data_IF_154863996013
#
_entry.id   IF_154863996013
#
_cell.length_a   1.000
_cell.length_b   1.000
_cell.length_c   1.000
_cell.angle_alpha   90.00
_cell.angle_beta   90.00
_cell.angle_gamma   90.00
#
_symmetry.space_group_name_H-M   'P 1'
#
loop_
_entity.id
_entity.type
_entity.pdbx_description
1 polymer ?
#
# COMPACT_ATOMS: atom_id res chain seq x y z
N UNK A 1 2.68 0.10 -2.17
CA UNK A 1 2.99 -0.84 -3.03
C UNK A 1 3.53 -0.67 -4.19
N UNK A 2 4.01 0.51 -4.79
CA UNK A 2 4.80 0.62 -5.49
C UNK A 2 6.31 0.87 -5.33
N UNK A 3 6.97 1.15 -4.20
CA UNK A 3 8.18 1.69 -3.55
C UNK A 3 8.84 -0.15 -3.77
N UNK A 4 10.01 0.16 -3.38
CA UNK A 4 11.51 -0.87 -3.55
C UNK A 4 10.16 -2.09 -2.85
N UNK A 5 10.49 -2.48 -1.60
CA UNK A 5 9.73 -4.05 -0.94
C UNK A 5 8.13 -3.93 -1.73
N UNK A 6 7.07 -3.21 -1.96
CA UNK A 6 6.26 -3.56 -2.00
C UNK A 6 6.09 -4.27 -3.44
N UNK A 7 7.13 -3.30 -4.80
CA UNK A 7 7.08 -3.84 -5.86
C UNK A 7 7.79 -5.03 -5.77
N UNK A 8 8.96 -5.81 -4.95
CA UNK A 8 9.54 -6.69 -4.88
C UNK A 8 8.30 -8.20 -4.06
N UNK A 9 7.72 -7.69 -3.30
CA UNK A 9 6.79 -8.92 -3.34
C UNK A 9 5.39 -8.78 -3.72
N UNK A 10 5.29 -7.78 -4.31
CA UNK A 10 4.20 -8.03 -5.84
C UNK A 10 4.33 -8.66 -6.58
N UNK A 11 5.58 -9.30 -7.21
CA UNK A 11 6.70 -9.88 -8.23
C UNK A 11 6.22 -11.13 -7.75
N UNK A 12 6.89 -11.29 -6.39
CA UNK A 12 7.31 -12.40 -5.81
C UNK A 12 5.81 -13.28 -5.54
N UNK A 13 4.72 -12.34 -4.91
CA UNK A 13 3.42 -13.42 -4.75
C UNK A 13 2.51 -13.36 -6.12
N UNK A 14 2.87 -12.74 -7.70
CA UNK A 14 2.49 -13.23 -8.69
C UNK A 14 3.14 -14.47 -9.41
N UNK A 15 4.25 -14.60 -9.45
CA UNK A 15 5.42 -15.03 -9.90
C UNK A 15 5.29 -16.49 -9.17
N UNK A 16 5.37 -16.22 -7.30
CA UNK A 16 5.66 -18.03 -7.15
C UNK A 16 4.40 -18.35 -6.29
N UNK A 17 3.49 -17.57 -5.59
CA UNK A 17 2.57 -17.81 -5.24
C UNK A 17 1.05 -17.66 -5.97
N UNK A 18 0.97 -17.38 -6.99
CA UNK A 18 -0.02 -17.45 -8.55
C UNK A 18 -1.11 -16.40 -7.72
N UNK A 19 -0.47 -15.24 -7.12
CA UNK A 19 -1.73 -14.14 -6.79
C UNK A 19 -2.03 -13.69 -7.82
N UNK A 20 -3.18 -13.29 -8.18
CA UNK A 20 -4.43 -12.74 -9.62
C UNK A 20 -4.76 -11.48 -9.23
N UNK A 21 -4.85 -10.99 -7.88
CA UNK A 21 -5.55 -9.77 -8.03
C UNK A 21 -5.08 -9.40 -6.85
N UNK A 22 -4.01 -7.65 -7.03
CA UNK A 22 -3.59 -7.01 -6.71
C UNK A 22 -4.14 -5.38 -6.53
N UNK A 23 -4.09 -4.96 -5.48
CA UNK A 23 -4.16 -3.32 -5.53
C UNK A 23 -2.80 -2.59 -4.44
N UNK A 24 -2.27 -1.84 -5.36
CA UNK A 24 -0.88 -1.49 -5.02
C UNK A 24 -1.34 0.21 -4.47
N UNK A 25 -1.70 0.17 -3.69
CA UNK A 25 -1.84 1.51 -2.85
C UNK A 25 -0.72 2.01 -2.45
N UNK A 26 -0.95 3.72 -2.45
CA UNK A 26 0.31 4.40 -1.86
C UNK A 26 -0.51 6.30 -2.52
N UNK A 27 0.21 6.72 -1.78
CA UNK A 27 -0.40 8.42 -1.63
C UNK A 27 -0.03 9.05 -3.54
N UNK A 28 0.69 8.26 -4.30
CA UNK A 28 1.10 9.14 -5.23
C UNK A 28 -0.14 7.97 -6.35
N UNK A 29 0.01 6.71 -6.28
CA UNK A 29 -0.89 5.53 -6.77
C UNK A 29 -0.10 5.50 -8.41
N UNK A 30 -0.80 5.95 -9.60
CA UNK A 30 -0.49 5.50 -11.04
C UNK A 30 0.87 6.34 -11.52
N UNK A 31 0.92 8.09 -10.66
CA UNK A 31 1.76 9.00 -10.54
C UNK A 31 3.43 9.04 -9.93
N UNK A 32 3.27 7.40 -9.12
CA UNK A 32 4.55 6.78 -8.50
C UNK A 32 5.71 6.69 -9.61
N UNK A 33 6.88 6.83 -9.63
CA UNK A 33 7.75 6.77 -10.83
C UNK A 33 7.96 5.04 -10.59
N UNK A 34 7.68 4.78 -11.72
CA UNK A 34 7.90 2.73 -12.37
C UNK A 34 6.34 2.69 -11.94
N UNK A 35 5.79 3.13 -11.69
CA UNK A 35 3.93 2.57 -11.23
C UNK A 35 3.44 1.73 -12.43
N UNK A 36 3.12 2.43 -13.51
CA UNK A 36 2.92 2.10 -14.66
C UNK A 36 3.45 0.85 -15.36
N UNK A 37 4.27 1.10 -15.76
CA UNK A 37 5.74 -0.29 -15.70
C UNK A 37 5.55 -1.48 -15.00
N UNK A 38 5.68 -1.31 -13.25
CA UNK A 38 5.23 -2.43 -12.73
C UNK A 38 4.03 -2.97 -13.19
N UNK A 39 3.04 -1.92 -12.96
CA UNK A 39 1.51 -2.79 -13.58
C UNK A 39 1.62 -3.43 -14.71
N UNK A 40 2.01 -2.72 -16.05
CA UNK A 40 1.72 -3.30 -16.93
C UNK A 40 3.33 -5.10 -16.47
N UNK A 41 3.99 -4.96 -16.01
CA UNK A 41 5.01 -6.03 -16.06
C UNK A 41 4.14 -7.26 -15.34
N UNK A 42 2.87 -6.56 -14.29
CA UNK A 42 2.55 -8.11 -13.21
C UNK A 42 1.31 -8.16 -14.07
N UNK A 43 0.99 -7.54 -14.92
CA UNK A 43 -0.32 -7.75 -15.97
C UNK A 43 0.07 -8.69 -16.72
N UNK A 44 1.35 -8.70 -17.55
CA UNK A 44 1.74 -9.37 -18.94
C UNK A 44 1.96 -10.73 -18.42
N UNK A 45 1.97 -11.18 -16.58
CA UNK A 45 2.55 -12.22 -15.77
C UNK A 45 0.76 -12.66 -15.44
N UNK A 46 -0.03 -12.38 -16.00
CA UNK A 46 -1.47 -12.70 -15.54
C UNK A 46 -2.20 -12.32 -14.48
N UNK A 47 -1.84 -11.17 -13.67
CA UNK A 47 -2.86 -10.51 -12.72
C UNK A 47 -3.69 -9.44 -13.17
N UNK A 48 -4.37 -9.34 -12.66
CA UNK A 48 -5.39 -7.91 -12.25
C UNK A 48 -4.75 -7.15 -11.44
N UNK A 49 -4.28 -5.70 -11.65
CA UNK A 49 -3.78 -4.70 -10.92
C UNK A 49 -4.39 -3.92 -11.11
N UNK A 50 -4.59 -2.95 -9.73
CA UNK A 50 -5.08 -1.82 -9.75
C UNK A 50 -3.59 -0.75 -8.56
N UNK A 51 -3.72 0.40 -9.48
CA UNK A 51 -3.14 1.41 -8.85
C UNK A 51 -3.83 2.41 -7.85
N UNK A 52 -3.84 2.15 -6.85
CA UNK A 52 -4.78 3.42 -5.91
C UNK A 52 -4.02 4.08 -5.28
N UNK A 53 -4.21 5.70 -5.69
CA UNK A 53 -4.02 6.72 -5.22
C UNK A 53 -4.32 6.88 -3.85
N UNK A 54 -3.83 6.38 -2.38
CA UNK A 54 -4.68 6.37 -1.26
C UNK A 54 -3.39 7.01 0.01
N UNK A 55 -3.55 7.55 0.99
CA UNK A 55 -3.01 7.48 1.97
C UNK A 55 -3.17 6.48 3.05
N UNK A 56 -2.51 5.72 3.79
CA UNK A 56 -2.92 4.71 4.43
C UNK A 56 -3.16 5.27 5.96
N UNK A 57 -2.80 6.47 6.36
CA UNK A 57 -2.60 7.42 7.65
C UNK A 57 -4.03 8.13 6.99
N UNK A 58 -4.67 7.86 6.26
CA UNK A 58 -6.28 8.86 5.45
C UNK A 58 -6.97 7.78 6.40
N UNK A 59 -7.74 7.50 7.00
CA UNK A 59 -8.86 6.91 7.84
C UNK A 59 -9.78 6.64 6.23
N UNK A 60 -10.40 7.80 6.25
CA UNK A 60 -11.54 7.75 5.41
C UNK A 60 -11.08 7.54 4.01
N UNK A 61 -9.93 8.05 3.40
CA UNK A 61 -9.65 7.38 1.97
C UNK A 61 -9.32 6.09 2.00
N UNK A 62 -8.67 5.39 3.39
CA UNK A 62 -8.29 4.03 3.20
C UNK A 62 -9.87 3.25 3.40
N UNK A 63 -10.94 3.71 4.22
CA UNK A 63 -11.98 3.25 3.92
C UNK A 63 -13.02 3.15 2.48
N UNK A 64 -12.56 4.44 2.12
CA UNK A 64 -13.58 4.39 0.81
C UNK A 64 -12.89 2.98 0.14
N UNK A 65 -11.22 3.25 -0.26
CA UNK A 65 -10.63 2.24 -1.13
C UNK A 65 -11.09 1.21 -1.03
N UNK A 66 -11.31 0.47 0.24
CA UNK A 66 -11.73 -1.27 0.69
C UNK A 66 -13.21 -1.46 0.30
N UNK A 67 -13.94 -0.29 0.66
CA UNK A 67 -15.58 -0.40 0.36
C UNK A 67 -15.59 -0.40 -1.32
N UNK A 68 -14.46 0.38 -1.95
CA UNK A 68 -14.49 0.42 -3.81
C UNK A 68 -14.17 -0.91 -4.39
N UNK A 69 -13.53 -1.97 -3.42
CA UNK A 69 -12.79 -3.60 -3.83
C UNK A 69 -13.95 -4.56 -4.14
N UNK A 70 -14.15 -4.96 -5.38
CA UNK A 70 -14.83 -5.79 -6.11
C UNK A 70 -15.16 -7.17 -5.05
N UNK A 71 -16.26 -6.99 -4.99
CA UNK A 71 -17.05 -8.30 -3.86
C UNK A 71 -16.81 -9.94 -4.31
N UNK A 72 -16.91 -10.11 -5.94
CA UNK A 72 -16.74 -11.13 -6.15
C UNK A 72 -15.34 -11.83 -6.40
N UNK A 73 -14.08 -10.92 -6.08
CA UNK A 73 -12.80 -10.99 -5.18
C UNK A 73 -12.63 -10.47 -4.09
N UNK A 74 -12.96 -10.72 -2.56
CA UNK A 74 -12.65 -10.73 -1.44
C UNK A 74 -11.08 -10.48 -0.92
N UNK A 75 -10.88 -9.11 0.05
CA UNK A 75 -9.64 -9.07 0.33
C UNK A 75 -9.36 -10.04 1.13
N UNK A 76 -8.14 -11.08 0.81
CA UNK A 76 -7.44 -12.12 1.60
C UNK A 76 -6.33 -11.80 1.97
N UNK A 77 -5.62 -10.62 2.03
CA UNK A 77 -4.75 -10.87 2.37
C UNK A 77 -4.22 -9.19 2.35
N UNK A 78 -3.32 -8.19 3.53
CA UNK A 78 -2.57 -7.35 3.04
C UNK A 78 -1.31 -7.27 3.21
N UNK A 79 0.10 -6.99 2.45
CA UNK A 79 1.01 -6.55 3.18
C UNK A 79 1.02 -4.82 3.14
N UNK A 80 1.35 -4.73 4.28
CA UNK A 80 1.95 -2.83 4.56
C UNK A 80 2.93 -2.72 4.69
N UNK A 81 3.25 -2.23 3.37
CA UNK A 81 4.93 -1.83 3.09
C UNK A 81 5.28 -0.47 2.82
N UNK A 82 3.93 0.15 3.23
CA UNK A 82 4.11 1.41 3.67
C UNK A 82 5.08 2.08 4.69
N UNK A 83 5.69 3.42 4.01
CA UNK A 83 6.68 3.76 5.86
C UNK A 83 7.29 4.86 4.56
N UNK A 84 7.52 6.21 5.24
CA UNK A 84 8.94 7.25 5.00
C UNK A 84 10.04 6.97 6.07
N UNK A 85 11.07 7.69 5.32
CA UNK A 85 12.27 7.67 7.07
C UNK A 85 12.60 9.20 6.40
N UNK A 86 12.93 9.88 7.86
CA UNK A 86 13.23 11.33 8.00
C UNK A 86 14.63 11.11 9.17
N UNK A 87 15.74 11.02 8.37
CA UNK A 87 16.65 10.98 9.51
C UNK A 87 17.52 12.17 10.13
N UNK A 88 17.31 12.31 11.48
CA UNK A 88 18.10 13.32 12.64
C UNK A 88 18.34 12.08 13.74
N UNK A 89 19.50 13.46 14.37
CA UNK A 89 19.97 13.17 15.73
C UNK A 89 18.31 13.00 16.41
N UNK A 90 18.60 12.48 17.90
CA UNK A 90 17.22 12.14 18.83
C UNK A 90 16.88 14.18 19.24
N UNK A 91 18.24 14.68 19.66
CA UNK A 91 17.83 16.29 19.73
C UNK A 91 17.41 16.82 18.70
N UNK A 92 17.17 16.90 17.17
CA UNK A 92 16.54 17.63 16.00
C UNK A 92 15.44 16.80 15.84
N UNK A 93 14.94 16.15 16.37
CA UNK A 93 13.27 15.57 16.63
C UNK A 93 12.35 16.64 16.62
N UNK A 94 11.80 16.79 15.97
CA UNK A 94 10.18 17.75 16.21
C UNK A 94 9.08 16.89 16.30
N UNK A 95 7.77 17.58 16.94
CA UNK A 95 6.85 16.50 17.26
C UNK A 95 6.22 16.33 15.39
N UNK A 96 5.94 17.20 14.60
CA UNK A 96 5.82 17.37 12.81
C UNK A 96 6.86 15.72 12.63
N UNK A 97 8.11 15.74 12.66
CA UNK A 97 8.84 15.04 12.33
C UNK A 97 8.68 13.50 12.63
N UNK A 98 8.17 13.30 13.80
CA UNK A 98 7.81 12.32 14.51
C UNK A 98 6.64 11.63 13.86
N UNK A 99 5.62 12.81 13.47
CA UNK A 99 4.14 12.31 13.04
C UNK A 99 4.69 11.68 11.85
N UNK A 100 5.46 12.63 10.83
CA UNK A 100 5.43 12.10 9.58
C UNK A 100 6.01 10.80 9.31
N UNK A 101 6.88 9.95 10.08
CA UNK A 101 7.49 8.90 10.28
C UNK A 101 6.37 7.98 10.64
N UNK A 102 5.47 8.11 11.69
CA UNK A 102 4.83 7.39 12.30
C UNK A 102 3.53 6.78 11.54
N UNK A 103 2.61 8.30 11.20
CA UNK A 103 1.27 8.34 10.47
C UNK A 103 1.24 6.90 9.24
N UNK A 104 2.31 6.88 8.50
CA UNK A 104 1.95 5.66 7.51
C UNK A 104 2.49 4.46 8.31
N UNK A 105 3.03 3.82 9.02
CA UNK A 105 3.21 2.80 9.59
C UNK A 105 2.21 2.72 10.66
N UNK A 106 2.33 3.59 11.51
CA UNK A 106 1.44 3.61 13.38
C UNK A 106 -0.07 3.74 12.72
N UNK A 107 -0.40 4.92 12.22
CA UNK A 107 -1.80 5.50 11.84
C UNK A 107 -2.24 4.23 10.65
N UNK A 108 -1.69 3.93 9.73
CA UNK A 108 -1.69 3.17 8.48
C UNK A 108 -1.84 2.02 9.08
N UNK A 109 -1.07 1.03 9.78
CA UNK A 109 -1.37 -0.49 10.61
C UNK A 109 -2.75 -0.01 11.35
N UNK A 110 -2.70 0.79 12.28
CA UNK A 110 -4.30 0.68 13.08
C UNK A 110 -5.34 0.95 12.36
N UNK A 111 -5.72 1.73 11.38
CA UNK A 111 -6.60 1.99 10.31
C UNK A 111 -6.87 0.55 9.63
N UNK A 112 -5.86 -0.24 9.18
CA UNK A 112 -6.33 -1.58 8.40
C UNK A 112 -6.35 -2.20 9.16
N UNK A 113 -6.11 -2.14 10.53
CA UNK A 113 -6.68 -3.41 11.35
C UNK A 113 -8.06 -3.27 11.85
N UNK A 114 -8.39 -1.65 11.85
CA UNK A 114 -9.86 -1.97 12.23
C UNK A 114 -10.76 -1.84 11.15
N UNK A 115 -10.58 -1.20 9.76
CA UNK A 115 -11.38 -1.59 8.98
C UNK A 115 -11.66 -3.02 8.29
N UNK A 116 -10.29 -3.72 8.48
CA UNK A 116 -10.46 -5.06 8.21
C UNK A 116 -10.97 -6.13 9.18
N UNK A 117 -11.11 -6.03 10.42
CA UNK A 117 -11.93 -6.93 11.02
C UNK A 117 -12.86 -7.47 10.75
N UNK A 118 -14.16 -7.25 10.00
CA UNK A 118 -14.82 -8.05 9.49
C UNK A 118 -15.24 -8.18 8.60
N UNK A 119 -13.97 -7.82 7.35
CA UNK A 119 -13.58 -8.86 6.15
C UNK A 119 -14.04 -10.25 5.81
#
# INVERSE_FOLDING_TARGET
GTGGLGALVARHLVAEHGVRGLVLAGRRGAEAPGATELAAELRAAGASVELAACDTGDREALAALLAGMNPDHPLTGIVHCAGVIDDGLTESLTPERVDTVLRPKADGAWHLHELTRDL
#
